data_IF_559474945922
#
_entry.id   IF_559474945922
#
_cell.length_a   1.000
_cell.length_b   1.000
_cell.length_c   1.000
_cell.angle_alpha   90.00
_cell.angle_beta   90.00
_cell.angle_gamma   90.00
#
_symmetry.space_group_name_H-M   'P 1'
#
loop_
_entity.id
_entity.type
_entity.pdbx_description
1 polymer ?
#
# COMPACT_ATOMS: atom_id res chain seq x y z
N UNK A 1 0.82 -6.70 -5.84
CA UNK A 1 0.83 -4.95 -7.31
C UNK A 1 1.18 -4.27 -7.18
N UNK A 2 0.77 -3.15 -6.11
CA UNK A 2 1.35 -2.48 -6.22
C UNK A 2 0.85 -1.06 -6.91
N UNK A 3 -0.52 -0.92 -7.49
CA UNK A 3 -1.25 -0.27 -8.67
C UNK A 3 -1.80 0.69 -7.17
N UNK A 4 -2.09 1.97 -7.91
CA UNK A 4 -2.80 2.95 -7.48
C UNK A 4 -4.02 2.58 -6.45
N UNK A 5 -4.55 3.46 -5.86
CA UNK A 5 -5.86 3.58 -5.37
C UNK A 5 -6.78 4.54 -5.29
N UNK A 6 -7.83 4.56 -5.15
CA UNK A 6 -8.90 6.14 -4.59
C UNK A 6 -9.74 5.73 -3.84
N UNK A 7 -10.02 6.32 -3.14
CA UNK A 7 -11.12 6.51 -1.97
C UNK A 7 -11.63 7.14 -1.84
N UNK A 8 -13.21 7.48 -1.71
CA UNK A 8 -13.77 8.59 -1.57
C UNK A 8 -15.37 7.90 -0.38
N UNK A 9 -15.30 9.19 0.92
CA UNK A 9 -15.68 8.90 1.98
C UNK A 9 -17.23 9.65 1.42
N UNK A 10 -18.37 8.77 1.30
CA UNK A 10 -19.77 8.71 0.62
C UNK A 10 -20.67 9.59 1.89
N UNK A 11 -20.71 9.27 3.25
CA UNK A 11 -21.22 9.33 4.59
C UNK A 11 -20.71 9.37 5.63
N UNK A 12 -21.19 10.03 6.75
CA UNK A 12 -20.74 9.92 8.06
C UNK A 12 -18.83 10.43 8.52
N UNK A 13 -18.22 10.10 9.21
CA UNK A 13 -17.49 10.23 10.41
C UNK A 13 -16.05 10.08 8.97
N UNK A 14 -15.15 10.70 9.27
CA UNK A 14 -13.79 11.51 9.06
C UNK A 14 -12.67 10.07 9.39
N UNK A 15 -11.67 9.95 8.44
CA UNK A 15 -10.88 8.75 8.44
C UNK A 15 -9.80 9.49 8.91
N UNK A 16 -8.68 8.81 9.58
CA UNK A 16 -6.78 9.21 9.72
C UNK A 16 -6.42 8.51 9.10
N UNK A 17 -5.55 8.56 8.44
CA UNK A 17 -4.82 8.33 7.05
C UNK A 17 -3.39 8.65 7.70
N UNK A 18 -2.58 7.46 7.56
CA UNK A 18 -0.85 7.87 7.69
C UNK A 18 -0.10 6.82 6.29
N UNK A 19 0.61 7.72 6.12
CA UNK A 19 1.39 7.35 4.32
C UNK A 19 2.99 7.37 4.64
N UNK A 20 3.79 5.93 3.74
CA UNK A 20 5.02 6.36 4.02
C UNK A 20 5.26 6.43 3.07
N UNK A 21 6.42 7.64 2.18
CA UNK A 21 6.72 7.95 1.01
C UNK A 21 7.21 6.64 0.35
N UNK A 22 6.52 6.45 -0.77
CA UNK A 22 7.65 5.01 -1.87
C UNK A 22 8.77 4.51 -1.46
N UNK A 23 9.77 6.09 -1.63
CA UNK A 23 11.29 5.78 -1.96
C UNK A 23 11.62 5.12 0.09
N UNK A 24 10.61 5.52 0.94
CA UNK A 24 11.16 4.72 2.20
C UNK A 24 10.09 3.30 2.83
N UNK A 25 9.85 2.88 1.47
CA UNK A 25 9.25 1.63 1.49
C UNK A 25 9.83 0.05 1.78
N UNK A 26 11.01 0.28 1.65
CA UNK A 26 11.67 -0.61 2.54
C UNK A 26 12.47 -0.85 3.31
N UNK A 27 12.79 0.72 3.83
CA UNK A 27 13.26 0.90 5.48
C UNK A 27 12.13 0.19 5.93
N UNK A 28 10.78 0.52 5.39
CA UNK A 28 9.59 0.43 6.64
C UNK A 28 9.42 -1.12 6.55
N UNK A 29 9.66 -2.35 5.46
CA UNK A 29 9.91 -3.61 5.46
C UNK A 29 10.84 -3.85 6.06
N UNK A 30 12.05 -3.49 6.22
CA UNK A 30 13.31 -3.66 7.13
C UNK A 30 12.65 -3.82 8.66
N UNK A 31 11.60 -2.73 9.24
CA UNK A 31 11.28 -2.14 10.38
C UNK A 31 10.68 -3.01 11.26
N UNK A 32 9.20 -3.14 9.58
CA UNK A 32 8.84 -4.33 10.32
C UNK A 32 8.75 -5.80 10.33
N UNK A 33 10.33 -6.25 9.58
CA UNK A 33 10.87 -7.51 9.74
C UNK A 33 11.18 -7.65 11.20
N UNK A 34 11.86 -6.86 11.70
CA UNK A 34 12.22 -6.84 13.26
C UNK A 34 11.10 -6.70 14.00
N UNK A 35 10.33 -6.03 14.48
CA UNK A 35 9.10 -5.84 15.02
C UNK A 35 8.13 -7.19 14.99
N UNK A 36 8.75 -7.63 13.83
CA UNK A 36 7.61 -9.39 13.86
C UNK A 36 8.01 -10.31 13.19
N UNK A 37 9.68 -10.96 13.95
CA UNK A 37 10.75 -11.63 13.53
C UNK A 37 10.17 -12.66 13.20
N UNK A 38 9.34 -13.66 13.15
CA UNK A 38 8.19 -14.97 12.28
C UNK A 38 7.82 -14.75 11.50
N UNK A 39 7.12 -13.41 11.47
CA UNK A 39 5.88 -13.22 9.76
C UNK A 39 7.19 -13.69 8.55
N UNK A 40 8.42 -12.85 8.54
CA UNK A 40 9.31 -13.19 7.49
C UNK A 40 9.35 -14.25 6.76
N UNK A 41 9.44 -15.24 7.44
CA UNK A 41 9.98 -16.64 7.59
C UNK A 41 8.80 -17.67 6.97
N UNK A 42 7.54 -17.27 7.31
CA UNK A 42 6.30 -17.73 6.78
C UNK A 42 5.94 -16.96 5.48
N UNK A 43 5.88 -16.22 5.66
CA UNK A 43 5.76 -14.87 4.18
C UNK A 43 6.71 -13.50 3.92
N UNK A 44 7.80 -13.82 2.88
CA UNK A 44 8.29 -12.82 2.31
C UNK A 44 7.87 -10.94 2.92
N UNK A 45 6.77 -11.41 2.08
CA UNK A 45 5.74 -10.32 1.46
C UNK A 45 4.59 -10.28 3.14
N UNK A 46 4.55 -10.67 3.84
CA UNK A 46 3.74 -10.73 4.93
C UNK A 46 3.17 -9.41 5.10
N UNK A 47 3.63 -8.02 5.00
CA UNK A 47 2.38 -6.58 4.90
C UNK A 47 1.65 -7.22 4.15
N UNK A 48 1.10 -7.64 2.88
CA UNK A 48 -0.04 -7.98 2.48
C UNK A 48 -0.92 -8.83 2.54
N UNK A 49 -0.88 -9.23 4.13
CA UNK A 49 -2.04 -10.31 5.15
C UNK A 49 -2.63 -8.87 5.56
N UNK A 50 -2.39 -7.69 5.56
CA UNK A 50 -2.74 -6.35 6.06
C UNK A 50 -3.68 -6.33 7.74
N UNK A 51 -2.25 -7.18 8.41
CA UNK A 51 -2.63 -7.76 9.67
C UNK A 51 -1.69 -7.08 10.85
N UNK A 52 -0.84 -6.35 10.20
CA UNK A 52 -0.09 -5.71 10.90
C UNK A 52 -0.20 -4.30 11.64
N UNK A 53 0.18 -3.43 12.12
CA UNK A 53 0.18 -2.40 12.71
C UNK A 53 1.32 -1.76 13.68
N UNK A 54 1.60 -0.65 13.11
CA UNK A 54 2.59 -0.24 13.55
C UNK A 54 2.49 1.16 13.99
N UNK A 55 2.33 1.85 15.35
CA UNK A 55 2.40 3.47 15.35
C UNK A 55 3.02 4.20 14.88
N UNK A 56 2.80 5.54 14.98
CA UNK A 56 3.79 6.56 14.59
C UNK A 56 4.59 7.08 15.40
N UNK A 57 4.43 6.65 16.69
CA UNK A 57 5.78 6.97 17.67
C UNK A 57 6.78 5.59 17.50
N UNK A 58 6.24 4.24 17.32
CA UNK A 58 7.81 3.77 16.48
C UNK A 58 8.17 4.13 15.32
N UNK A 59 7.31 4.53 14.34
CA UNK A 59 8.29 5.29 12.96
C UNK A 59 8.96 6.37 13.59
N UNK A 60 8.38 7.16 14.27
CA UNK A 60 9.80 8.49 14.69
C UNK A 60 10.86 7.73 15.36
N UNK A 61 11.03 6.90 16.88
CA UNK A 61 11.47 6.03 17.38
C UNK A 61 12.90 5.57 16.40
N UNK A 62 12.16 5.22 15.27
CA UNK A 62 13.36 4.49 13.96
C UNK A 62 13.58 5.35 12.95
N UNK A 63 13.19 6.68 12.59
CA UNK A 63 14.00 7.82 11.74
C UNK A 63 12.93 7.45 10.48
N UNK A 64 11.63 6.24 10.31
CA UNK A 64 10.48 6.02 9.20
C UNK A 64 10.35 7.48 8.84
N UNK A 65 10.12 8.02 7.85
CA UNK A 65 9.30 9.30 7.42
C UNK A 65 7.92 8.98 7.59
N UNK A 66 6.78 9.76 7.92
CA UNK A 66 5.18 9.75 7.57
C UNK A 66 4.63 10.64 7.18
N UNK A 67 3.88 11.02 6.61
CA UNK A 67 2.84 11.71 6.92
C UNK A 67 1.40 11.46 7.28
N UNK A 68 0.31 12.15 7.80
CA UNK A 68 -0.47 11.81 8.74
C UNK A 68 -1.27 13.51 7.58
N UNK A 69 -2.90 12.54 7.06
CA UNK A 69 -4.03 13.33 7.14
C UNK A 69 -5.15 12.45 7.37
N UNK A 70 -6.31 13.48 7.56
CA UNK A 70 -7.34 13.37 7.88
C UNK A 70 -8.24 13.71 6.73
N UNK A 71 -9.09 12.70 6.44
CA UNK A 71 -10.14 12.63 4.75
C UNK A 71 -11.48 12.70 5.75
N UNK A 72 -12.39 13.88 5.12
CA UNK A 72 -13.73 14.35 5.43
C UNK A 72 -14.25 13.84 4.60
N UNK A 73 -15.59 14.07 4.55
CA UNK A 73 -16.58 13.38 3.69
C UNK A 73 -16.86 14.03 2.37
N UNK A 74 -16.91 13.51 1.25
CA UNK A 74 -17.23 14.25 -0.08
C UNK A 74 -15.39 13.99 -0.45
N UNK A 75 -14.05 13.98 -0.21
CA UNK A 75 -12.80 14.24 -0.02
C UNK A 75 -12.53 12.75 -0.66
N UNK A 76 -11.58 12.66 -1.74
CA UNK A 76 -11.14 11.92 -2.09
C UNK A 76 -9.41 11.63 -1.90
N UNK A 77 -9.24 10.00 -1.51
CA UNK A 77 -7.80 9.87 -1.32
C UNK A 77 -6.99 9.20 -2.39
N UNK A 78 -6.10 9.65 -2.87
CA UNK A 78 -5.48 9.20 -3.93
C UNK A 78 -3.91 8.28 -2.94
N UNK A 79 -4.11 6.59 -3.29
CA UNK A 79 -2.85 5.95 -2.60
C UNK A 79 -2.10 5.65 -3.92
N UNK A 80 -0.17 6.19 -4.14
CA UNK A 80 0.17 5.71 -5.30
C UNK A 80 1.29 4.12 -4.94
N UNK A 81 1.59 3.54 -6.51
CA UNK A 81 2.00 2.57 -6.16
C UNK A 81 3.59 2.58 -5.32
N UNK A 82 3.50 1.24 -4.38
CA UNK A 82 4.34 1.39 -3.55
C UNK A 82 4.28 2.37 -2.09
N UNK A 83 3.07 3.08 -2.01
CA UNK A 83 3.10 3.88 -0.87
C UNK A 83 1.97 3.18 0.04
N UNK A 84 3.00 3.07 0.78
CA UNK A 84 2.48 2.21 2.56
C UNK A 84 1.38 2.94 2.84
N UNK A 85 0.27 2.65 3.21
CA UNK A 85 -0.44 3.10 4.34
C UNK A 85 -1.39 2.48 5.31
N UNK A 86 -1.25 3.22 6.05
CA UNK A 86 -2.49 2.93 7.74
C UNK A 86 -3.70 3.96 8.08
N UNK A 87 -4.10 3.33 8.53
CA UNK A 87 -5.67 4.64 9.33
C UNK A 87 -6.59 3.66 10.27
N UNK A 88 -7.46 4.82 10.64
CA UNK A 88 -8.51 4.41 11.03
C UNK A 88 -9.84 4.75 11.33
N UNK A 89 -10.66 4.61 11.22
CA UNK A 89 -12.20 5.42 11.21
C UNK A 89 -12.19 6.10 12.55
N UNK A 90 -12.96 7.59 12.36
CA UNK A 90 -13.07 8.07 14.07
C UNK A 90 -14.65 8.23 13.99
N UNK A 91 -15.22 6.98 13.54
CA UNK A 91 -16.67 6.64 13.64
C UNK A 91 -17.33 6.44 12.97
N UNK A 92 -19.04 5.94 12.73
CA UNK A 92 -19.74 5.07 11.55
C UNK A 92 -19.64 6.17 10.32
N UNK A 93 -18.58 4.98 9.04
CA UNK A 93 -19.12 6.07 7.82
C UNK A 93 -18.74 4.89 6.83
N UNK A 94 -19.42 5.48 5.59
CA UNK A 94 -19.39 4.83 4.40
C UNK A 94 -18.54 5.24 3.50
N UNK A 95 -17.39 4.46 3.00
CA UNK A 95 -16.46 4.59 2.08
C UNK A 95 -16.30 3.60 0.59
N UNK A 96 -15.82 4.21 -0.05
CA UNK A 96 -15.81 3.21 -1.65
C UNK A 96 -14.83 3.47 -1.87
N UNK A 97 -13.86 2.12 -2.49
CA UNK A 97 -13.08 2.83 -3.04
C UNK A 97 -12.14 1.64 -4.25
N UNK A 98 -11.53 2.03 -5.35
CA UNK A 98 -10.86 0.87 -6.50
C UNK A 98 -9.76 1.01 -6.64
N UNK A 99 -8.77 0.14 -7.19
CA UNK A 99 -7.75 -0.16 -7.52
C UNK A 99 -7.37 0.73 -8.94
N UNK A 100 -6.56 1.17 -9.53
CA UNK A 100 -6.03 1.40 -10.88
C UNK A 100 -4.98 1.76 -10.89
N UNK A 101 -4.29 1.69 -12.64
CA UNK A 101 -3.33 1.85 -13.08
C UNK A 101 -2.95 3.01 -14.21
N UNK A 102 -1.62 3.53 -14.14
CA UNK A 102 -1.24 4.30 -15.57
C UNK A 102 0.47 3.66 -16.27
N UNK A 103 0.75 4.28 -16.58
CA UNK A 103 2.05 3.57 -17.62
C UNK A 103 3.32 3.58 -16.90
N UNK A 104 2.65 4.63 -16.09
CA UNK A 104 4.33 4.40 -14.70
C UNK A 104 4.08 3.66 -13.94
N UNK A 105 2.84 3.01 -13.83
CA UNK A 105 3.03 1.45 -12.46
C UNK A 105 3.43 0.52 -12.86
N UNK A 106 3.81 0.10 -14.56
CA UNK A 106 4.17 -0.87 -14.91
C UNK A 106 5.20 -1.18 -14.04
N UNK A 107 6.43 -0.45 -13.86
CA UNK A 107 7.57 -0.95 -13.23
C UNK A 107 7.49 -1.61 -12.12
N UNK A 108 6.14 -0.29 -11.22
CA UNK A 108 6.32 -1.48 -9.81
C UNK A 108 5.28 -2.49 -10.03
N UNK A 109 4.83 -3.05 -11.13
CA UNK A 109 3.55 -4.19 -11.04
C UNK A 109 4.60 -5.35 -11.24
N UNK A 110 5.86 -5.16 -11.99
CA UNK A 110 6.96 -5.66 -12.46
C UNK A 110 7.37 -6.11 -10.89
N UNK A 111 8.20 -5.44 -10.34
CA UNK A 111 9.31 -5.81 -8.96
C UNK A 111 8.08 -5.79 -8.08
N UNK A 112 7.11 -5.88 -7.74
CA UNK A 112 5.99 -6.38 -6.68
C UNK A 112 6.17 -7.43 -5.72
N UNK A 113 6.62 -7.35 -5.34
CA UNK A 113 6.84 -8.50 -3.92
C UNK A 113 5.30 -9.55 -3.85
N UNK A 114 5.48 -10.49 -3.96
CA UNK A 114 3.92 -11.65 -3.81
C UNK A 114 3.81 -12.50 -2.86
N UNK A 115 2.85 -12.39 -2.24
CA UNK A 115 2.28 -13.06 -1.22
C UNK A 115 1.94 -14.62 -1.90
N UNK A 116 2.82 -15.80 -1.40
CA UNK A 116 2.85 -17.04 -1.87
C UNK A 116 2.80 -18.23 -0.98
N UNK A 117 2.18 -17.29 0.14
CA UNK A 117 1.40 -18.45 1.25
C UNK A 117 -0.01 -18.60 1.35
N UNK A 118 -0.81 -17.92 0.62
CA UNK A 118 -2.32 -18.09 0.47
C UNK A 118 -2.20 -17.87 -1.37
N UNK A 119 -3.73 -19.22 -1.27
CA UNK A 119 -3.69 -19.38 -2.74
C UNK A 119 -4.79 -18.41 -3.67
N UNK A 120 -5.38 -17.19 -2.77
CA UNK A 120 -6.50 -16.11 -3.44
C UNK A 120 -5.87 -14.87 -3.22
N UNK A 121 -4.14 -14.89 -3.19
CA UNK A 121 -3.57 -13.81 -3.14
C UNK A 121 -3.80 -13.10 -4.65
N UNK A 122 -4.24 -12.02 -4.88
CA UNK A 122 -4.18 -11.16 -6.44
C UNK A 122 -2.74 -11.38 -6.88
N UNK A 123 -2.84 -11.69 -7.83
CA UNK A 123 -1.92 -11.94 -8.77
C UNK A 123 -2.39 -11.36 -10.38
N UNK A 124 -1.26 -10.50 -10.73
CA UNK A 124 -1.77 -10.11 -12.56
C UNK A 124 -0.57 -10.37 -13.27
N UNK A 125 -0.43 -11.12 -14.35
CA UNK A 125 0.20 -11.36 -15.41
C UNK A 125 1.11 -10.49 -16.00
N UNK A 126 2.07 -9.67 -15.67
CA UNK A 126 2.40 -8.56 -16.33
C UNK A 126 2.60 -8.01 -17.69
N UNK A 127 2.91 -9.55 -18.68
CA UNK A 127 3.28 -9.78 -19.93
C UNK A 127 2.80 -8.66 -20.92
N UNK A 128 1.09 -8.96 -20.29
CA UNK A 128 0.72 -7.66 -21.55
C UNK A 128 0.94 -6.20 -21.42
N UNK A 129 1.27 -5.43 -20.18
CA UNK A 129 1.56 -4.47 -19.78
C UNK A 129 3.28 -3.95 -20.49
N UNK A 130 3.88 -5.26 -20.30
CA UNK A 130 5.07 -4.91 -20.82
C UNK A 130 5.19 -4.97 -22.27
N UNK A 131 4.54 -5.89 -22.76
CA UNK A 131 4.61 -5.55 -24.44
C UNK A 131 3.96 -4.77 -25.03
N UNK A 132 3.20 -3.94 -24.38
CA UNK A 132 2.54 -2.45 -24.46
C UNK A 132 2.96 -1.24 -24.22
N UNK A 133 3.65 -1.46 -22.86
CA UNK A 133 4.49 0.11 -22.43
C UNK A 133 5.78 -0.12 -22.60
N UNK A 134 6.48 -1.52 -22.97
CA UNK A 134 8.37 -1.26 -22.77
C UNK A 134 8.76 -1.49 -24.23
N UNK A 135 7.80 -2.61 -25.03
CA UNK A 135 8.89 -3.27 -26.36
C UNK A 135 7.88 -2.12 -27.37
N UNK A 136 7.27 -0.88 -27.43
CA UNK A 136 7.18 -0.35 -28.19
C UNK A 136 8.21 1.19 -28.50
N UNK A 137 9.45 1.23 -27.73
CA UNK A 137 10.49 1.72 -27.61
C UNK A 137 11.55 0.79 -28.06
N UNK A 138 11.62 0.30 -29.53
CA UNK A 138 12.85 -0.43 -30.06
C UNK A 138 12.58 0.23 -31.57
#
# INVERSE_FOLDING_TARGET
>A
MDLYSINCIHVGNRNALYSIPPEYGHEFELLANRFFPTKPANCPAFLRHKVTMISPNILEQNAIPYNKITQEKGEFIITFPFGYHGGYNNGFNIAEAINFASPRWVEYGIKASLCHCRKDSVKICMDTFIKLYFNSVS
#
